data_IF_667636648591
#
_entry.id   IF_667636648591
#
_cell.length_a   1.000
_cell.length_b   1.000
_cell.length_c   1.000
_cell.angle_alpha   90.00
_cell.angle_beta   90.00
_cell.angle_gamma   90.00
#
_symmetry.space_group_name_H-M   'P 1'
#
loop_
_entity.id
_entity.type
_entity.pdbx_description
1 polymer ?
#
# COMPACT_ATOMS: atom_id res chain seq x y z
N UNK A 1 -51.18 34.76 11.10
CA UNK A 1 -51.03 32.80 10.99
C UNK A 1 -49.57 32.95 10.27
N UNK A 2 -49.04 33.72 9.79
CA UNK A 2 -47.88 32.93 8.65
C UNK A 2 -46.06 33.42 9.58
N UNK A 3 -46.19 34.34 10.11
CA UNK A 3 -45.07 34.52 11.64
C UNK A 3 -45.17 33.45 12.37
N UNK A 4 -45.92 32.68 12.70
CA UNK A 4 -45.83 31.15 13.64
C UNK A 4 -45.57 29.76 12.36
N UNK A 5 -45.85 29.88 11.62
CA UNK A 5 -45.10 28.51 10.37
C UNK A 5 -43.73 28.97 10.36
N UNK A 6 -42.94 30.40 10.20
CA UNK A 6 -42.03 30.89 9.79
C UNK A 6 -41.14 30.50 11.09
N UNK A 7 -41.47 30.46 12.49
CA UNK A 7 -40.85 29.90 13.63
C UNK A 7 -40.57 28.59 13.67
N UNK A 8 -41.81 27.90 13.24
CA UNK A 8 -41.46 26.26 13.55
C UNK A 8 -40.86 25.55 12.64
N UNK A 9 -40.60 26.14 11.18
CA UNK A 9 -39.43 25.71 10.18
C UNK A 9 -38.03 26.33 10.86
N UNK A 10 -37.37 27.14 11.02
CA UNK A 10 -36.18 27.40 11.60
C UNK A 10 -36.07 26.60 12.71
N UNK A 11 -36.66 26.11 13.52
CA UNK A 11 -36.68 25.53 14.71
C UNK A 11 -36.63 23.95 14.70
N UNK A 12 -37.10 23.27 13.74
CA UNK A 12 -37.42 22.31 13.24
C UNK A 12 -35.69 21.84 12.25
N UNK A 13 -35.57 22.89 11.39
CA UNK A 13 -34.15 22.62 10.90
C UNK A 13 -32.87 22.56 11.64
N UNK A 14 -33.01 23.05 12.93
CA UNK A 14 -31.48 23.23 14.03
C UNK A 14 -31.63 22.17 14.63
N UNK A 15 -32.85 21.11 14.89
CA UNK A 15 -32.49 20.16 15.60
C UNK A 15 -32.13 18.96 14.88
N UNK A 16 -32.44 19.04 13.12
CA UNK A 16 -31.81 18.52 12.70
C UNK A 16 -30.29 18.30 12.18
N UNK A 17 -30.26 19.45 12.06
CA UNK A 17 -28.53 19.92 11.78
C UNK A 17 -27.88 19.50 13.37
N UNK A 18 -28.16 20.06 14.78
CA UNK A 18 -27.44 19.05 16.03
C UNK A 18 -27.65 17.66 15.96
N UNK A 19 -28.40 16.62 15.65
CA UNK A 19 -28.67 15.30 15.49
C UNK A 19 -28.11 14.77 14.36
N UNK A 20 -27.61 15.78 13.20
CA UNK A 20 -26.20 15.17 12.23
C UNK A 20 -25.05 15.20 13.00
N UNK A 21 -24.39 16.42 13.41
CA UNK A 21 -23.27 16.62 14.19
C UNK A 21 -22.69 15.43 14.89
N UNK A 22 -23.85 15.29 15.91
CA UNK A 22 -23.91 14.71 16.93
C UNK A 22 -23.28 12.55 16.38
N UNK A 23 -24.12 12.57 15.83
CA UNK A 23 -23.98 11.42 14.88
C UNK A 23 -22.89 11.04 14.12
N UNK A 24 -22.02 12.09 13.71
CA UNK A 24 -20.77 12.31 13.04
C UNK A 24 -19.75 11.91 13.81
N UNK A 25 -19.73 12.73 14.91
CA UNK A 25 -18.73 12.81 16.10
C UNK A 25 -18.67 11.37 16.75
N UNK A 26 -19.68 11.18 16.85
CA UNK A 26 -19.87 9.26 17.78
C UNK A 26 -19.46 8.64 16.52
N UNK A 27 -19.69 8.05 15.29
CA UNK A 27 -18.93 7.61 14.47
C UNK A 27 -17.31 7.85 14.23
N UNK A 28 -16.98 9.20 13.93
CA UNK A 28 -15.62 9.76 14.03
C UNK A 28 -14.87 8.68 15.36
N UNK A 29 -15.62 9.26 16.44
CA UNK A 29 -14.89 8.85 17.47
C UNK A 29 -15.06 6.85 17.69
N UNK A 30 -15.43 6.13 17.16
CA UNK A 30 -15.87 4.68 17.26
C UNK A 30 -14.68 4.27 16.53
N UNK A 31 -14.51 4.98 15.18
CA UNK A 31 -13.81 4.74 14.25
C UNK A 31 -12.55 4.88 14.90
N UNK A 32 -12.23 5.95 15.84
CA UNK A 32 -10.74 6.42 16.07
C UNK A 32 -10.25 5.40 17.44
N UNK A 33 -11.66 4.85 18.12
CA UNK A 33 -11.33 3.64 19.25
C UNK A 33 -10.70 2.41 18.27
N UNK A 34 -11.62 2.03 16.96
CA UNK A 34 -10.83 0.75 16.62
C UNK A 34 -10.33 0.74 16.20
N UNK A 35 -9.88 2.09 15.70
CA UNK A 35 -7.94 2.30 15.28
C UNK A 35 -6.86 1.83 16.48
N UNK A 36 -6.91 2.75 17.48
CA UNK A 36 -6.64 2.97 18.64
C UNK A 36 -6.11 0.91 19.33
N UNK A 37 -7.77 0.07 19.09
CA UNK A 37 -7.63 -1.15 19.68
C UNK A 37 -6.63 -2.01 18.85
N UNK A 38 -6.02 -1.49 17.46
CA UNK A 38 -5.27 -2.10 16.69
C UNK A 38 -3.90 -1.94 16.74
N UNK A 39 -3.26 -0.81 17.80
CA UNK A 39 -2.16 -0.26 17.71
C UNK A 39 -1.69 -1.09 18.22
N UNK A 40 -1.68 -1.81 19.43
CA UNK A 40 -1.35 -2.80 20.36
C UNK A 40 -1.27 -4.60 20.06
N UNK A 41 -0.51 -4.71 18.77
CA UNK A 41 -1.00 -5.88 18.27
C UNK A 41 -1.65 -6.11 16.58
N UNK A 42 -1.86 -4.99 15.86
CA UNK A 42 -1.97 -5.28 14.39
C UNK A 42 -1.50 -6.80 14.12
N UNK A 43 -2.24 -7.28 13.50
CA UNK A 43 -2.13 -8.64 12.45
C UNK A 43 -0.85 -8.29 11.33
N UNK A 44 -1.37 -7.13 10.49
CA UNK A 44 -0.11 -6.39 9.65
C UNK A 44 0.51 -6.72 9.90
N UNK A 45 1.56 -6.19 11.11
CA UNK A 45 2.67 -6.28 11.80
C UNK A 45 3.83 -7.83 11.57
N UNK A 46 3.09 -8.70 11.99
CA UNK A 46 3.59 -10.21 11.79
C UNK A 46 3.78 -10.36 10.04
N UNK A 47 3.33 -9.67 9.38
CA UNK A 47 3.45 -9.85 7.54
C UNK A 47 4.29 -8.63 7.65
N UNK A 48 4.66 -7.01 8.17
CA UNK A 48 5.87 -6.80 7.97
C UNK A 48 7.32 -7.58 8.07
N UNK A 49 7.44 -8.13 9.61
CA UNK A 49 8.47 -8.64 10.15
C UNK A 49 8.90 -9.80 9.28
N UNK A 50 7.74 -10.21 8.75
CA UNK A 50 8.39 -11.52 7.65
C UNK A 50 8.97 -11.03 6.21
N UNK A 51 8.15 -9.96 5.84
CA UNK A 51 8.79 -9.21 4.77
C UNK A 51 9.86 -8.52 5.12
N UNK A 52 10.09 -7.98 5.95
CA UNK A 52 11.84 -7.51 6.05
C UNK A 52 12.98 -9.23 6.01
N UNK A 53 12.15 -9.32 7.12
CA UNK A 53 13.34 -11.41 6.84
C UNK A 53 13.29 -11.73 5.91
N UNK A 54 12.48 -11.80 4.53
CA UNK A 54 12.03 -12.13 3.48
C UNK A 54 13.34 -11.20 2.44
N UNK A 55 13.09 -10.03 2.35
CA UNK A 55 14.00 -8.87 2.17
C UNK A 55 15.26 -9.09 1.80
N UNK A 56 15.63 -9.68 3.49
CA UNK A 56 17.29 -9.63 3.71
C UNK A 56 17.46 -10.66 3.68
N UNK A 57 17.13 -11.77 3.81
CA UNK A 57 17.11 -13.34 3.07
C UNK A 57 17.63 -13.31 1.91
N UNK A 58 18.94 -14.27 2.05
CA UNK A 58 19.78 -14.78 0.92
C UNK A 58 18.72 -15.84 0.24
N UNK A 59 18.60 -15.96 -0.98
CA UNK A 59 17.12 -16.80 -1.74
C UNK A 59 17.52 -17.08 -2.89
N UNK A 60 17.29 -18.03 -3.51
CA UNK A 60 17.08 -18.70 -4.68
C UNK A 60 18.49 -19.38 -5.45
N UNK A 61 18.75 -19.43 -6.43
CA UNK A 61 19.71 -20.77 -6.99
C UNK A 61 20.99 -19.44 -6.54
N UNK A 62 21.09 -18.31 -6.88
CA UNK A 62 22.23 -17.10 -6.87
C UNK A 62 22.21 -17.15 -5.67
N UNK A 63 21.35 -17.30 -4.32
CA UNK A 63 21.58 -17.11 -2.94
C UNK A 63 22.28 -15.68 -2.92
N UNK A 64 21.12 -14.94 -3.22
CA UNK A 64 20.93 -13.06 -3.13
C UNK A 64 20.23 -12.75 -2.36
N UNK A 65 20.10 -11.61 -1.40
CA UNK A 65 19.21 -11.30 -0.91
C UNK A 65 18.30 -9.87 -2.00
N UNK A 66 17.43 -9.09 -1.28
CA UNK A 66 16.43 -8.30 -2.07
C UNK A 66 17.17 -6.70 -1.65
N UNK A 67 18.08 -6.88 -0.78
CA UNK A 67 18.48 -5.93 -0.70
C UNK A 67 18.88 -4.97 -1.47
N UNK A 68 19.43 -5.94 -2.61
CA UNK A 68 20.09 -5.39 -4.07
C UNK A 68 19.41 -5.17 -4.97
N UNK A 69 17.45 -5.21 -4.16
CA UNK A 69 16.67 -4.54 -5.68
C UNK A 69 16.58 -2.79 -5.21
N UNK A 70 16.50 -2.52 -6.70
CA UNK A 70 16.49 -1.23 -6.60
C UNK A 70 14.86 -1.19 -7.09
N UNK A 71 13.90 -0.45 -5.82
CA UNK A 71 12.81 0.12 -6.31
C UNK A 71 12.62 1.66 -6.79
N UNK A 72 13.49 2.00 -7.29
CA UNK A 72 13.67 3.56 -8.10
C UNK A 72 14.30 4.22 -7.02
N UNK A 73 14.71 4.25 -6.03
CA UNK A 73 15.27 5.18 -5.01
C UNK A 73 16.52 4.74 -5.01
N UNK A 74 16.88 3.70 -5.71
CA UNK A 74 18.76 3.24 -5.43
C UNK A 74 18.69 1.76 -5.23
N UNK A 75 19.41 1.20 -4.87
CA UNK A 75 19.57 -0.31 -4.47
C UNK A 75 19.44 -0.36 -3.22
N UNK A 76 18.88 -1.30 -2.69
CA UNK A 76 18.59 -1.38 -1.31
C UNK A 76 17.63 -0.32 -0.66
N UNK A 77 17.27 0.54 -1.17
CA UNK A 77 16.40 1.83 -0.37
C UNK A 77 15.07 1.83 -0.42
N UNK A 78 14.52 0.97 0.67
CA UNK A 78 13.08 0.31 0.67
C UNK A 78 12.18 1.52 0.98
N UNK A 79 12.96 2.67 2.34
CA UNK A 79 12.07 3.97 2.63
C UNK A 79 11.46 4.72 1.86
N UNK A 80 10.33 4.68 1.56
CA UNK A 80 9.63 6.29 0.69
C UNK A 80 9.38 5.51 -0.33
N UNK A 81 9.73 4.21 -0.79
CA UNK A 81 10.27 3.84 -2.44
C UNK A 81 8.64 3.44 -2.62
N UNK A 82 7.40 2.65 -1.95
CA UNK A 82 6.04 2.69 -2.37
C UNK A 82 5.70 3.97 -2.96
N UNK A 83 5.32 5.32 -2.25
CA UNK A 83 4.87 6.19 -2.71
C UNK A 83 5.73 6.82 -4.13
N UNK A 84 6.67 6.37 -4.42
CA UNK A 84 7.26 6.29 -6.05
C UNK A 84 6.51 5.38 -6.83
N UNK A 85 5.93 4.40 -6.43
CA UNK A 85 5.32 3.68 -7.80
C UNK A 85 3.94 3.75 -8.13
N UNK A 86 3.44 3.37 -9.41
CA UNK A 86 4.38 2.67 -10.39
C UNK A 86 5.65 3.40 -10.89
N UNK A 87 6.19 3.22 -11.52
CA UNK A 87 7.61 4.44 -12.66
C UNK A 87 8.09 3.27 -13.20
N UNK A 88 8.83 3.96 -14.07
CA UNK A 88 9.57 3.49 -15.32
C UNK A 88 11.09 2.90 -14.81
N UNK A 89 11.46 1.51 -15.42
CA UNK A 89 12.76 1.33 -14.96
C UNK A 89 13.40 0.54 -16.09
N UNK A 90 14.00 1.39 -16.65
CA UNK A 90 15.62 1.03 -17.44
C UNK A 90 15.91 -0.33 -17.89
N UNK A 91 16.06 -0.76 -16.65
CA UNK A 91 16.47 -2.38 -16.74
C UNK A 91 15.51 -3.23 -17.47
N UNK A 92 14.53 -2.69 -17.16
CA UNK A 92 13.44 -3.68 -17.06
C UNK A 92 12.57 -3.41 -18.92
N UNK A 93 13.33 -1.88 -18.78
CA UNK A 93 12.11 -1.60 -20.15
C UNK A 93 11.12 -1.23 -20.18
N UNK A 94 10.09 -1.05 -18.94
CA UNK A 94 8.88 -1.08 -18.33
C UNK A 94 8.63 -0.34 -17.33
N UNK A 95 7.39 -0.06 -17.39
CA UNK A 95 6.38 0.72 -15.95
C UNK A 95 6.27 -0.22 -15.34
N UNK A 96 6.53 -0.51 -13.46
CA UNK A 96 6.41 -1.91 -12.88
C UNK A 96 5.98 -0.55 -11.55
N UNK A 97 4.62 -1.81 -11.61
CA UNK A 97 4.09 -1.81 -9.60
C UNK A 97 5.05 -2.27 -8.82
N UNK A 98 4.84 -2.43 -7.46
CA UNK A 98 5.74 -2.61 -6.51
C UNK A 98 6.03 -4.18 -6.83
N UNK A 99 5.10 -4.99 -6.80
CA UNK A 99 4.70 -6.39 -7.14
C UNK A 99 5.38 -6.99 -8.47
N UNK A 100 5.39 -6.42 -9.20
CA UNK A 100 5.86 -6.84 -10.45
C UNK A 100 7.78 -6.17 -10.36
N UNK A 101 7.88 -5.07 -10.03
CA UNK A 101 9.55 -4.90 -9.45
C UNK A 101 9.99 -6.02 -8.06
N UNK A 102 9.22 -6.26 -7.72
CA UNK A 102 9.84 -7.64 -6.90
C UNK A 102 10.02 -8.63 -7.25
N UNK A 103 9.17 -9.25 -7.97
CA UNK A 103 8.70 -10.11 -9.16
C UNK A 103 10.43 -9.91 -10.50
N UNK A 104 10.54 -9.24 -11.36
CA UNK A 104 11.77 -8.92 -11.83
C UNK A 104 12.71 -9.09 -10.62
N UNK A 105 13.17 -8.34 -9.35
CA UNK A 105 14.41 -8.86 -8.63
C UNK A 105 14.20 -10.30 -8.40
N UNK A 106 13.16 -10.73 -8.16
CA UNK A 106 13.23 -12.29 -7.64
C UNK A 106 14.04 -13.12 -8.58
N UNK A 107 13.59 -13.03 -10.14
CA UNK A 107 13.89 -13.72 -11.34
C UNK A 107 15.16 -12.97 -11.59
N UNK A 108 16.33 -11.81 -11.65
CA UNK A 108 17.03 -11.50 -11.95
C UNK A 108 18.40 -11.45 -10.97
N UNK A 109 18.40 -11.39 -9.41
CA UNK A 109 19.11 -11.21 -8.96
C UNK A 109 18.98 -12.63 -8.22
N UNK A 110 18.03 -13.08 -7.89
CA UNK A 110 18.32 -14.37 -7.11
C UNK A 110 17.98 -16.01 -8.27
N UNK A 111 17.76 -15.21 -9.35
CA UNK A 111 17.74 -16.20 -10.49
C UNK A 111 16.12 -17.35 -9.91
N UNK A 112 15.09 -16.79 -9.04
CA UNK A 112 14.20 -17.83 -9.24
C UNK A 112 13.45 -17.50 -10.30
N UNK A 113 12.49 -18.78 -10.96
CA UNK A 113 11.90 -18.50 -12.16
C UNK A 113 10.77 -17.94 -11.84
N UNK A 114 9.93 -17.37 -12.82
CA UNK A 114 8.67 -16.59 -12.61
C UNK A 114 8.07 -17.57 -12.41
N UNK A 115 7.43 -18.49 -12.66
CA UNK A 115 6.35 -19.08 -12.46
C UNK A 115 6.42 -19.16 -10.91
N UNK A 116 7.65 -19.81 -10.27
CA UNK A 116 7.43 -19.49 -9.24
C UNK A 116 7.81 -18.44 -8.15
N UNK A 117 8.23 -17.54 -8.76
CA UNK A 117 8.25 -15.75 -7.93
C UNK A 117 6.27 -15.57 -8.24
N UNK A 118 5.67 -15.94 -9.28
CA UNK A 118 4.25 -15.42 -8.95
C UNK A 118 3.04 -16.53 -8.89
N UNK A 119 3.81 -17.58 -8.42
CA UNK A 119 2.78 -18.99 -8.14
C UNK A 119 1.84 -18.20 -7.06
N UNK A 120 0.97 -17.93 -7.22
CA UNK A 120 -0.51 -17.97 -5.83
C UNK A 120 0.17 -16.48 -4.91
N UNK A 121 -0.31 -15.30 -5.63
CA UNK A 121 -0.20 -13.98 -5.32
C UNK A 121 -1.21 -13.84 -3.64
N UNK A 122 -2.94 -14.33 -3.87
CA UNK A 122 -3.34 -14.27 -3.06
C UNK A 122 -4.04 -15.69 -2.12
N UNK A 123 -4.13 -16.25 -0.88
CA UNK A 123 -4.72 -17.12 -0.47
C UNK A 123 -5.27 -18.16 -0.77
N UNK A 124 -4.23 -19.45 -1.69
CA UNK A 124 -4.55 -20.38 -1.59
C UNK A 124 -4.08 -21.49 -0.81
N UNK A 125 -4.47 -22.68 -0.35
CA UNK A 125 -4.24 -23.76 0.62
C UNK A 125 -2.68 -23.99 0.18
N UNK A 126 -1.54 -23.57 1.40
CA UNK A 126 -0.09 -24.06 0.83
C UNK A 126 0.82 -23.17 0.27
N UNK A 127 0.09 -22.09 -0.02
CA UNK A 127 0.91 -21.11 -0.68
C UNK A 127 1.60 -20.40 0.51
N UNK A 128 3.35 -20.31 0.04
CA UNK A 128 3.73 -19.12 1.19
C UNK A 128 3.52 -17.54 0.35
N UNK A 129 2.73 -17.16 1.86
CA UNK A 129 2.47 -16.02 1.50
C UNK A 129 3.60 -14.79 1.36
N UNK A 130 4.82 -15.04 0.30
CA UNK A 130 6.05 -14.07 0.67
C UNK A 130 5.63 -13.28 -0.36
N UNK A 131 4.93 -12.87 -1.19
CA UNK A 131 5.06 -11.78 -1.75
C UNK A 131 3.97 -10.70 -0.86
N UNK A 132 2.82 -11.18 -0.53
CA UNK A 132 2.31 -10.61 0.52
C UNK A 132 2.68 -9.75 1.43
N UNK A 133 3.66 -10.46 2.22
CA UNK A 133 4.54 -10.02 3.02
C UNK A 133 5.92 -9.25 2.85
N UNK A 134 6.04 -9.22 1.62
CA UNK A 134 7.06 -8.49 0.76
C UNK A 134 6.63 -7.17 0.91
N UNK A 135 5.62 -7.20 0.26
CA UNK A 135 4.25 -6.26 -0.12
C UNK A 135 4.23 -5.43 1.07
N UNK A 136 3.74 -5.95 2.63
CA UNK A 136 3.32 -5.47 3.67
C UNK A 136 4.71 -4.17 4.08
N UNK A 137 6.25 -5.14 4.05
CA UNK A 137 7.29 -4.76 4.49
C UNK A 137 7.40 -2.96 3.82
N UNK A 138 7.26 -3.06 2.42
CA UNK A 138 7.81 -2.24 1.15
C UNK A 138 6.70 -1.15 1.74
N UNK A 139 5.50 -1.15 1.64
CA UNK A 139 4.48 -0.29 2.08
C UNK A 139 4.54 0.21 3.51
N UNK A 140 5.41 -0.31 4.01
CA UNK A 140 4.76 0.24 5.63
C UNK A 140 5.73 0.82 5.79
N UNK A 141 7.58 0.51 5.46
CA UNK A 141 8.79 1.32 5.21
C UNK A 141 8.28 3.14 4.30
N UNK A 142 7.04 3.19 4.08
CA UNK A 142 6.79 4.61 3.21
C UNK A 142 5.51 4.93 3.98
N UNK A 143 5.24 4.61 4.57
CA UNK A 143 3.93 5.03 5.73
C UNK A 143 4.10 6.56 5.87
N UNK A 144 3.59 7.42 5.74
CA UNK A 144 3.69 8.94 6.07
C UNK A 144 4.27 9.56 4.67
N UNK A 145 4.57 8.81 3.55
CA UNK A 145 5.71 9.29 2.92
C UNK A 145 3.83 9.59 1.74
N UNK A 146 3.98 11.15 0.94
CA UNK A 146 3.60 11.84 0.11
C UNK A 146 3.22 11.19 -0.97
N UNK A 147 2.36 10.10 -1.72
CA UNK A 147 2.45 9.86 -3.18
C UNK A 147 2.53 10.87 -4.19
N UNK A 148 4.12 10.29 -5.01
CA UNK A 148 4.74 11.55 -5.83
C UNK A 148 5.33 10.31 -6.93
N UNK A 149 4.14 10.36 -8.11
CA UNK A 149 4.44 8.93 -8.88
C UNK A 149 4.80 9.70 -10.17
N UNK A 150 6.21 9.38 -10.35
CA UNK A 150 6.57 10.00 -11.59
C UNK A 150 6.05 10.11 -13.12
N UNK A 151 5.82 11.19 -13.53
CA UNK A 151 5.02 10.70 -15.06
C UNK A 151 6.07 11.66 -16.07
N UNK A 152 7.26 11.73 -15.94
CA UNK A 152 8.71 12.37 -16.37
C UNK A 152 8.56 11.48 -18.05
N UNK A 153 8.98 9.62 -17.69
CA UNK A 153 9.00 9.15 -18.96
C UNK A 153 7.39 8.69 -19.59
N UNK A 154 7.59 8.86 -21.30
CA UNK A 154 6.38 8.70 -21.60
C UNK A 154 5.63 7.29 -21.68
N UNK A 155 6.54 6.42 -21.07
CA UNK A 155 5.57 4.73 -21.06
C UNK A 155 4.73 5.32 -19.54
N UNK A 156 5.58 6.07 -18.50
CA UNK A 156 4.76 6.22 -16.90
C UNK A 156 3.33 7.16 -17.35
N UNK A 157 3.19 8.06 -18.75
CA UNK A 157 2.41 9.17 -18.83
C UNK A 157 1.37 8.24 -19.54
N UNK A 158 1.67 6.79 -20.65
CA UNK A 158 0.99 6.33 -21.29
C UNK A 158 -0.31 5.32 -20.33
N UNK A 159 0.96 4.82 -19.39
CA UNK A 159 0.16 3.56 -17.78
C UNK A 159 -0.90 4.41 -17.64
N UNK A 160 -0.29 5.26 -16.96
CA UNK A 160 -1.42 6.12 -16.40
C UNK A 160 -2.89 6.61 -17.07
N UNK A 161 -2.98 7.08 -18.50
CA UNK A 161 -3.63 7.53 -19.17
C UNK A 161 -4.73 6.35 -19.55
N UNK A 162 -4.22 4.99 -19.20
CA UNK A 162 -5.28 3.86 -19.47
C UNK A 162 -5.50 3.30 -18.08
N UNK A 163 -4.87 3.86 -16.75
CA UNK A 163 -5.40 3.42 -15.22
C UNK A 163 -7.33 4.43 -14.98
#
# INVERSE_FOLDING_TARGET
>A
MKRRLTAALVAAGTVAAVAAAIAQDATTKALQEYRDAFKDGNPAELWEVKGEDLWKQPRGPNKVSLERCDLGLGAGVVKGAYARLPRYFKDADAVQDLESRIVYCMTTLQGIKREDATRRVFGGPGAPADMEALVAYVTAESRGAKMDVPLSHPKERAAYALS
#
